data_IF_921965859093
#
_entry.id   IF_921965859093
#
_cell.length_a   1.000
_cell.length_b   1.000
_cell.length_c   1.000
_cell.angle_alpha   90.00
_cell.angle_beta   90.00
_cell.angle_gamma   90.00
#
_symmetry.space_group_name_H-M   'P 1'
#
loop_
_entity.id
_entity.type
_entity.pdbx_description
1 polymer ?
#
# COMPACT_ATOMS: atom_id res chain seq x y z
N UNK A 1 -22.63 13.27 -37.56
CA UNK A 1 -23.51 11.88 -38.21
C UNK A 1 -23.12 11.24 -36.66
N UNK A 2 -24.77 10.85 -35.89
CA UNK A 2 -24.65 10.25 -34.74
C UNK A 2 -25.16 9.08 -34.92
N UNK A 3 -23.86 8.48 -34.18
CA UNK A 3 -23.88 6.49 -34.55
C UNK A 3 -24.74 6.31 -33.32
N UNK A 4 -25.80 5.32 -33.74
CA UNK A 4 -27.04 4.62 -32.92
C UNK A 4 -25.98 3.28 -32.90
N UNK A 5 -26.74 2.55 -31.97
CA UNK A 5 -26.98 0.87 -31.90
C UNK A 5 -25.46 0.21 -32.32
N UNK A 6 -24.78 0.61 -31.48
CA UNK A 6 -22.73 -0.15 -31.38
C UNK A 6 -22.75 -1.01 -30.10
N UNK A 7 -23.53 -2.19 -29.79
CA UNK A 7 -23.25 -2.57 -28.45
C UNK A 7 -21.40 -3.16 -27.93
N UNK A 8 -20.18 -3.18 -28.80
CA UNK A 8 -19.00 -3.55 -28.60
C UNK A 8 -18.66 -2.10 -28.71
N UNK A 9 -18.76 -1.08 -28.09
CA UNK A 9 -18.63 0.21 -28.12
C UNK A 9 -17.66 0.52 -26.96
N UNK A 10 -17.82 0.03 -25.96
CA UNK A 10 -17.09 0.04 -24.65
C UNK A 10 -15.99 -0.71 -24.68
N UNK A 11 -16.16 -2.20 -25.24
CA UNK A 11 -14.90 -2.93 -25.34
C UNK A 11 -13.74 -2.47 -26.55
N UNK A 12 -14.36 -1.70 -27.23
CA UNK A 12 -13.31 -1.18 -28.57
C UNK A 12 -12.79 -0.03 -27.39
N UNK A 13 -13.48 0.84 -26.77
CA UNK A 13 -12.80 2.10 -26.11
C UNK A 13 -11.81 1.38 -25.39
N UNK A 14 -11.93 0.34 -24.63
CA UNK A 14 -11.29 -0.16 -23.20
C UNK A 14 -10.17 -0.93 -24.06
N UNK A 15 -10.27 -0.85 -25.19
CA UNK A 15 -8.89 -1.60 -26.21
C UNK A 15 -8.03 -0.99 -26.72
N UNK A 16 -8.93 0.71 -26.84
CA UNK A 16 -7.89 1.70 -27.31
C UNK A 16 -7.86 2.55 -26.04
N UNK A 17 -6.97 2.61 -25.13
CA UNK A 17 -7.42 3.14 -23.49
C UNK A 17 -6.06 4.57 -24.04
N UNK A 18 -5.20 4.64 -24.66
CA UNK A 18 -4.36 5.38 -25.09
C UNK A 18 -4.51 6.58 -26.28
N UNK A 19 -5.49 6.06 -26.81
CA UNK A 19 -6.00 7.18 -27.85
C UNK A 19 -7.58 8.17 -26.82
N UNK A 20 -8.42 7.28 -26.52
CA UNK A 20 -9.43 7.33 -25.96
C UNK A 20 -9.19 8.49 -24.36
N UNK A 21 -7.73 7.99 -24.35
CA UNK A 21 -7.27 9.00 -22.59
C UNK A 21 -6.79 10.32 -23.55
N UNK A 22 -5.98 10.28 -24.72
CA UNK A 22 -5.89 11.73 -25.29
C UNK A 22 -7.17 12.33 -25.91
N UNK A 23 -8.05 11.90 -26.11
CA UNK A 23 -9.63 12.49 -26.46
C UNK A 23 -9.82 12.93 -25.76
N UNK A 24 -10.05 12.56 -24.24
CA UNK A 24 -11.23 13.04 -23.50
C UNK A 24 -10.14 14.41 -22.81
N UNK A 25 -11.52 15.01 -22.31
CA UNK A 25 -11.34 16.38 -21.51
C UNK A 25 -10.26 15.77 -20.31
N UNK A 26 -9.17 16.95 -19.78
CA UNK A 26 -8.58 17.30 -18.89
C UNK A 26 -9.13 16.94 -17.33
N UNK A 27 -10.33 17.14 -17.11
CA UNK A 27 -11.13 17.11 -15.61
C UNK A 27 -11.49 15.70 -15.55
N UNK A 28 -11.40 14.77 -16.72
CA UNK A 28 -11.84 13.27 -16.83
C UNK A 28 -10.42 12.71 -16.81
N UNK A 29 -9.44 13.21 -17.28
CA UNK A 29 -8.28 12.48 -17.33
C UNK A 29 -7.64 12.69 -15.83
N UNK A 30 -7.64 13.43 -15.29
CA UNK A 30 -6.86 14.17 -13.76
C UNK A 30 -7.98 13.18 -13.07
N UNK A 31 -9.34 13.11 -13.24
CA UNK A 31 -10.00 12.45 -12.04
C UNK A 31 -9.82 11.22 -12.12
N UNK A 32 -9.40 10.39 -13.55
CA UNK A 32 -9.45 8.93 -13.88
C UNK A 32 -7.65 8.47 -13.05
N UNK A 33 -6.79 9.70 -13.12
CA UNK A 33 -5.50 9.53 -12.89
C UNK A 33 -5.52 9.32 -11.13
N UNK A 34 -6.09 10.41 -10.66
CA UNK A 34 -6.26 10.51 -9.25
C UNK A 34 -7.21 9.40 -8.67
N UNK A 35 -7.94 8.78 -9.34
CA UNK A 35 -8.89 7.67 -8.82
C UNK A 35 -8.07 6.49 -8.76
N UNK A 36 -7.35 6.20 -10.17
CA UNK A 36 -6.12 4.96 -10.39
C UNK A 36 -5.26 5.04 -8.90
N UNK A 37 -4.87 6.02 -8.78
CA UNK A 37 -3.36 6.21 -7.76
C UNK A 37 -4.27 5.78 -5.73
N UNK A 38 -5.23 6.64 -5.87
CA UNK A 38 -6.26 6.21 -4.92
C UNK A 38 -6.77 4.69 -4.39
N UNK A 39 -7.26 4.51 -5.58
CA UNK A 39 -7.04 2.87 -5.59
C UNK A 39 -6.23 1.86 -5.34
N UNK A 40 -5.10 2.30 -5.67
CA UNK A 40 -3.85 1.73 -5.61
C UNK A 40 -3.36 1.48 -3.61
N UNK A 41 -3.55 2.92 -3.80
CA UNK A 41 -3.02 3.34 -2.39
C UNK A 41 -3.97 2.34 -1.07
N UNK A 42 -5.62 2.01 -1.83
CA UNK A 42 -6.45 1.31 -0.45
C UNK A 42 -6.38 0.03 -1.07
N UNK A 43 -6.06 -0.33 -2.17
CA UNK A 43 -5.57 -1.80 -2.36
C UNK A 43 -4.50 -2.31 -1.74
N UNK A 44 -3.32 -1.98 -1.48
CA UNK A 44 -2.00 -1.99 -0.84
C UNK A 44 -2.54 -1.76 0.42
N UNK A 45 -3.02 -0.97 1.01
CA UNK A 45 -3.10 -0.83 1.85
C UNK A 45 -3.91 -1.48 2.86
N UNK A 46 -4.57 -1.83 2.46
CA UNK A 46 -5.55 -3.21 2.42
C UNK A 46 -4.66 -4.32 2.94
N UNK A 47 -3.87 -4.94 2.09
CA UNK A 47 -2.80 -5.97 2.46
C UNK A 47 -1.86 -5.81 3.24
N UNK A 48 -1.51 -5.12 3.30
CA UNK A 48 -0.66 -4.21 4.73
C UNK A 48 -1.39 -4.50 5.96
N UNK A 49 -2.83 -4.38 5.90
CA UNK A 49 -3.54 -4.34 7.11
C UNK A 49 -4.02 -5.50 7.18
N UNK A 50 -3.98 -6.56 6.28
CA UNK A 50 -4.42 -8.05 6.79
C UNK A 50 -3.23 -8.40 6.85
N UNK A 51 -1.65 -8.52 6.37
CA UNK A 51 -0.73 -8.88 6.65
C UNK A 51 -0.38 -8.75 8.40
N UNK A 52 -0.92 -7.66 8.66
CA UNK A 52 -0.44 -7.74 10.18
C UNK A 52 -1.51 -7.65 10.94
N UNK A 53 -3.26 -8.00 10.54
CA UNK A 53 -3.96 -8.47 11.15
C UNK A 53 -3.57 -10.24 11.04
N UNK A 54 -2.75 -10.66 10.18
CA UNK A 54 -2.81 -12.22 10.19
C UNK A 54 -1.64 -12.59 10.98
N UNK A 55 -0.75 -11.54 10.74
CA UNK A 55 0.34 -11.87 11.98
C UNK A 55 0.22 -11.33 13.57
N UNK A 56 -0.41 -10.62 13.34
CA UNK A 56 -1.27 -10.32 15.02
C UNK A 56 -0.25 -9.08 15.68
N UNK A 57 0.25 -7.99 14.72
CA UNK A 57 0.66 -7.10 15.39
C UNK A 57 0.14 -6.10 15.99
N UNK A 58 -1.49 -6.28 15.83
CA UNK A 58 -2.38 -5.17 16.70
C UNK A 58 -2.51 -5.64 18.33
N UNK A 59 -2.37 -7.14 18.75
CA UNK A 59 -2.34 -7.82 19.47
C UNK A 59 -1.05 -7.31 20.38
N UNK A 60 -0.41 -6.89 20.15
CA UNK A 60 1.20 -6.51 20.76
C UNK A 60 1.06 -5.48 21.95
N UNK A 61 0.71 -5.24 22.71
CA UNK A 61 1.16 -4.37 23.43
C UNK A 61 2.54 -4.73 23.73
N UNK A 62 3.48 -4.19 23.54
CA UNK A 62 4.53 -3.85 23.08
C UNK A 62 5.18 -2.94 24.51
N UNK A 63 5.81 -3.43 25.74
CA UNK A 63 6.11 -2.38 26.67
C UNK A 63 7.37 -1.62 26.15
N UNK A 64 6.96 -0.48 25.28
CA UNK A 64 8.20 0.42 25.64
C UNK A 64 8.78 0.85 26.90
N UNK A 65 9.82 0.26 26.99
CA UNK A 65 10.94 0.32 28.04
C UNK A 65 11.67 1.44 27.76
N UNK A 66 10.76 2.66 28.29
CA UNK A 66 11.50 3.85 28.77
C UNK A 66 12.29 3.46 29.84
N UNK A 67 13.81 3.81 30.17
CA UNK A 67 14.08 3.85 31.37
C UNK A 67 15.47 2.70 30.96
N UNK A 68 16.91 3.04 31.08
CA UNK A 68 18.18 2.75 32.05
C UNK A 68 17.56 1.93 32.86
N UNK A 69 18.01 0.87 32.74
CA UNK A 69 18.08 -0.40 33.98
C UNK A 69 19.23 -1.40 33.21
N UNK A 70 20.50 -1.29 34.00
CA UNK A 70 21.35 -2.75 34.04
C UNK A 70 20.42 -3.85 34.37
N UNK A 71 20.35 -4.53 33.70
CA UNK A 71 20.37 -6.09 34.82
C UNK A 71 20.63 -7.11 33.22
N UNK A 72 21.51 -7.98 33.52
CA UNK A 72 21.54 -9.28 33.85
C UNK A 72 20.78 -10.48 33.22
N UNK A 73 21.40 -10.87 32.05
CA UNK A 73 21.11 -12.54 31.68
C UNK A 73 20.03 -13.17 31.99
N UNK A 74 18.88 -13.26 30.96
CA UNK A 74 18.14 -14.61 30.58
C UNK A 74 18.31 -14.67 29.20
N UNK A 75 18.99 -15.90 28.87
CA UNK A 75 18.86 -16.06 27.46
C UNK A 75 17.69 -16.53 26.40
N UNK A 76 16.80 -16.08 25.66
CA UNK A 76 15.55 -16.81 24.76
C UNK A 76 14.37 -16.35 24.83
N UNK A 77 13.98 -14.87 25.14
CA UNK A 77 12.93 -14.00 24.91
C UNK A 77 13.16 -13.68 23.89
N UNK A 78 12.55 -14.08 23.01
CA UNK A 78 12.55 -13.74 20.98
C UNK A 78 11.63 -12.16 21.67
N UNK A 79 12.28 -11.33 21.26
CA UNK A 79 11.35 -10.21 21.26
C UNK A 79 10.04 -10.29 20.26
N UNK A 80 9.15 -10.09 20.35
CA UNK A 80 8.11 -10.24 19.12
C UNK A 80 8.39 -8.84 18.32
N UNK A 81 8.44 -8.79 17.20
CA UNK A 81 8.73 -8.08 16.03
C UNK A 81 7.87 -8.05 15.33
N UNK A 82 6.80 -6.96 14.86
CA UNK A 82 6.16 -6.56 14.02
C UNK A 82 6.03 -6.81 12.61
N UNK A 83 5.50 -7.03 11.43
CA UNK A 83 5.94 -6.98 10.08
C UNK A 83 5.73 -5.50 9.71
N UNK A 84 5.20 -5.07 10.21
CA UNK A 84 5.19 -3.11 9.95
C UNK A 84 5.68 -2.88 10.93
N UNK A 85 6.11 -1.80 11.41
CA UNK A 85 6.70 -1.08 12.64
C UNK A 85 5.13 0.10 12.59
N UNK A 86 5.00 0.52 13.46
CA UNK A 86 4.36 1.29 13.86
C UNK A 86 2.71 1.70 13.23
N UNK A 87 2.16 0.39 12.70
CA UNK A 87 1.21 0.00 12.23
C UNK A 87 0.21 -0.35 13.29
N UNK A 88 -0.95 0.61 13.77
CA UNK A 88 -2.13 0.51 14.62
C UNK A 88 -3.57 -0.46 14.01
N UNK A 89 -3.56 -0.01 13.24
CA UNK A 89 -5.17 -0.53 12.09
C UNK A 89 -4.86 0.31 10.83
N UNK A 90 -5.79 0.16 10.29
CA UNK A 90 -5.91 0.55 8.86
C UNK A 90 -5.42 1.76 8.10
N UNK A 91 -5.49 2.98 8.86
CA UNK A 91 -5.03 4.11 9.04
C UNK A 91 -3.85 4.03 8.72
N UNK A 92 -3.03 3.23 9.77
CA UNK A 92 -1.47 3.26 9.87
C UNK A 92 -1.23 2.33 8.45
N UNK A 93 -1.80 1.13 7.84
CA UNK A 93 -1.14 0.33 6.99
C UNK A 93 -1.32 1.42 5.68
N UNK A 94 -2.56 2.42 5.44
CA UNK A 94 -2.88 2.95 4.81
C UNK A 94 -2.20 4.02 4.37
N UNK A 95 -1.63 4.61 5.18
CA UNK A 95 -0.44 5.79 5.43
C UNK A 95 0.83 4.78 4.77
N UNK A 96 1.15 4.46 5.33
CA UNK A 96 2.45 3.41 4.96
C UNK A 96 2.68 2.99 3.38
N UNK A 97 1.64 2.37 2.73
CA UNK A 97 1.23 2.12 1.51
C UNK A 97 1.54 3.29 0.64
N UNK A 98 0.58 4.66 1.24
CA UNK A 98 1.25 6.06 0.27
C UNK A 98 2.79 6.17 0.50
N UNK A 99 3.59 6.28 1.52
CA UNK A 99 4.84 6.78 2.07
C UNK A 99 5.34 6.00 0.99
N UNK A 100 5.10 4.50 0.98
CA UNK A 100 5.77 3.53 -0.12
C UNK A 100 5.63 4.04 -1.67
N UNK A 101 4.04 3.55 -2.06
CA UNK A 101 4.10 3.71 -3.43
C UNK A 101 4.61 5.17 -3.88
N UNK A 102 4.20 6.25 -3.11
CA UNK A 102 5.02 7.57 -3.58
C UNK A 102 6.35 7.91 -3.42
N UNK A 103 7.03 6.68 -2.86
CA UNK A 103 8.98 7.32 -2.73
C UNK A 103 8.60 8.16 -1.34
N UNK A 104 8.06 9.03 -0.78
CA UNK A 104 7.86 9.97 0.00
C UNK A 104 8.90 9.12 1.10
N UNK A 105 8.95 7.58 2.07
CA UNK A 105 9.14 6.91 3.19
C UNK A 105 9.79 8.23 4.09
N UNK A 106 8.67 8.59 4.98
CA UNK A 106 9.23 9.22 5.98
C UNK A 106 9.89 8.89 7.24
N UNK A 107 10.04 7.15 7.19
CA UNK A 107 11.01 6.15 7.75
C UNK A 107 10.69 5.98 9.55
N UNK A 108 9.28 6.28 9.54
CA UNK A 108 8.64 6.45 10.68
C UNK A 108 7.64 4.97 10.82
N UNK A 109 7.37 4.71 9.79
CA UNK A 109 6.58 3.10 9.29
C UNK A 109 7.55 2.25 8.33
N UNK A 110 8.21 1.21 9.13
CA UNK A 110 9.41 0.48 8.14
C UNK A 110 8.60 -1.14 8.42
N UNK A 111 9.39 -1.24 7.30
CA UNK A 111 8.77 -2.86 7.11
C UNK A 111 10.34 -3.83 7.27
N UNK A 112 9.71 -4.86 8.52
CA UNK A 112 10.73 -5.33 9.07
C UNK A 112 10.95 -6.92 8.43
N UNK A 113 11.83 -7.67 8.22
CA UNK A 113 12.39 -8.84 8.14
C UNK A 113 11.42 -9.98 8.49
N UNK A 114 10.84 -9.84 9.27
CA UNK A 114 10.09 -11.02 10.17
C UNK A 114 9.01 -11.60 8.95
N UNK A 115 8.10 -10.77 8.28
CA UNK A 115 7.01 -11.20 7.32
C UNK A 115 7.21 -11.22 5.58
N UNK A 116 8.41 -12.40 5.28
CA UNK A 116 8.25 -12.01 3.74
C UNK A 116 7.35 -11.71 2.79
N UNK A 117 5.92 -12.13 3.15
CA UNK A 117 4.85 -11.48 2.53
C UNK A 117 5.11 -10.00 2.44
N UNK A 118 5.26 -9.33 3.79
CA UNK A 118 5.32 -8.18 3.81
C UNK A 118 6.23 -7.10 3.08
N UNK A 119 7.47 -8.02 2.64
CA UNK A 119 8.58 -7.67 1.79
C UNK A 119 8.57 -7.61 0.70
N UNK A 120 7.34 -8.87 0.34
CA UNK A 120 7.17 -8.75 -1.29
C UNK A 120 6.23 -8.15 -2.10
N UNK A 121 4.88 -7.98 -0.89
CA UNK A 121 3.68 -6.85 -1.28
C UNK A 121 4.91 -5.49 -1.41
N UNK A 122 5.45 -5.05 -0.78
CA UNK A 122 6.48 -3.49 -0.83
C UNK A 122 7.42 -3.90 -2.37
N UNK A 123 7.89 -5.05 -2.67
CA UNK A 123 8.33 -5.00 -3.94
C UNK A 123 7.63 -4.76 -5.34
N UNK A 124 6.32 -6.03 -4.82
CA UNK A 124 5.39 -5.52 -6.03
C UNK A 124 4.85 -4.02 -6.34
N UNK A 125 4.44 -3.50 -4.77
CA UNK A 125 4.03 -2.12 -5.18
C UNK A 125 4.87 -1.10 -5.65
N UNK A 126 6.19 -0.70 -5.40
CA UNK A 126 6.90 -0.18 -5.96
C UNK A 126 7.00 -0.87 -7.68
N UNK A 127 7.02 -1.72 -7.99
CA UNK A 127 6.93 -2.30 -9.73
C UNK A 127 5.29 -1.71 -10.04
N UNK A 128 4.16 -1.68 -9.30
CA UNK A 128 2.94 -1.18 -10.24
C UNK A 128 2.93 0.08 -9.93
N UNK A 129 3.59 0.95 -8.98
CA UNK A 129 3.77 2.30 -8.76
C UNK A 129 4.55 3.09 -9.75
N UNK A 130 5.89 1.92 -10.32
CA UNK A 130 6.21 2.42 -11.51
C UNK A 130 5.82 2.80 -12.79
N UNK A 131 4.33 1.54 -12.63
CA UNK A 131 4.06 1.17 -13.83
C UNK A 131 2.83 2.32 -14.02
N UNK A 132 2.38 2.65 -13.12
CA UNK A 132 1.12 3.57 -12.96
C UNK A 132 1.25 5.27 -13.25
N UNK A 133 2.55 5.58 -12.99
CA UNK A 133 3.81 7.28 -13.27
C UNK A 133 3.95 6.80 -14.93
#
# INVERSE_FOLDING_TARGET
VVFNNMEDKPRRYLADIFTTCVDIRWRYLLLIFTTTFLLSWLLFGLVFWGVALAHGDFNLYVPVKDGDSWATTEEGREEWRPCILHVQGFIGAFLFSIETQTTIGYGFRCVTEECPIAVVTVVLQSIVGCIID
#
